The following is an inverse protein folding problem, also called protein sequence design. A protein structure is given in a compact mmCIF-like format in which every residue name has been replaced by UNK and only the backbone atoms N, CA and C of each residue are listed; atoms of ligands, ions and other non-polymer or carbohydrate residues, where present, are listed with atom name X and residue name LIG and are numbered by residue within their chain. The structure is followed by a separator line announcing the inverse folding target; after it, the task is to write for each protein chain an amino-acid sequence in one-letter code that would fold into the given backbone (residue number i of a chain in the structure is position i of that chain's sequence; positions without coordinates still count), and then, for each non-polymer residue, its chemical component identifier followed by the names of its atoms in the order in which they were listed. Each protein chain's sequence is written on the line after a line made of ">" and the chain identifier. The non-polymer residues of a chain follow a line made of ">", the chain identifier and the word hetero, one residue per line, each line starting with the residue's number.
data_IF_034254117298
#
_entry.id   IF_034254117298
#
_cell.length_a   1.000
_cell.length_b   1.000
_cell.length_c   1.000
_cell.angle_alpha   90.00
_cell.angle_beta   90.00
_cell.angle_gamma   90.00
#
_symmetry.space_group_name_H-M   'P 1'
#
loop_
_entity.id
_entity.type
_entity.pdbx_description
1 polymer ?
#
# COMPACT_ATOMS: atom_id res chain seq x y z
N UNK A 1 16.71 -2.20 5.14
CA UNK A 1 15.57 -1.33 6.09
C UNK A 1 14.06 -1.25 5.58
N UNK A 2 13.37 -1.15 6.14
CA UNK A 2 11.85 -0.44 6.06
C UNK A 2 11.68 0.72 6.38
N UNK A 3 11.21 1.40 5.42
CA UNK A 3 10.29 2.38 6.03
C UNK A 3 8.87 2.04 6.23
N UNK A 4 8.65 2.66 7.41
CA UNK A 4 7.42 2.59 8.28
C UNK A 4 6.24 3.79 7.33
N UNK A 5 5.10 3.28 7.05
CA UNK A 5 3.74 4.08 6.89
C UNK A 5 4.30 5.41 7.40
N UNK A 6 4.41 5.89 8.40
CA UNK A 6 4.80 7.25 9.38
C UNK A 6 5.75 7.87 8.66
N UNK A 7 6.73 7.47 8.15
CA UNK A 7 7.97 8.34 7.19
C UNK A 7 7.71 8.65 5.92
N UNK A 8 6.35 8.40 5.18
CA UNK A 8 5.75 8.96 4.30
C UNK A 8 4.90 10.42 4.36
N UNK A 9 4.31 10.65 5.66
CA UNK A 9 3.49 11.18 6.17
C UNK A 9 4.13 12.88 5.78
N UNK A 10 5.62 12.97 5.70
CA UNK A 10 6.88 13.98 5.76
C UNK A 10 6.05 15.45 4.76
N UNK A 11 5.76 14.85 3.94
CA UNK A 11 4.77 15.42 2.74
C UNK A 11 5.45 16.36 1.94
N UNK A 12 6.48 16.21 1.22
CA UNK A 12 7.30 17.22 0.43
C UNK A 12 6.72 17.08 -0.76
N UNK A 13 5.62 16.50 -1.28
CA UNK A 13 5.43 17.07 -2.66
C UNK A 13 5.98 15.31 -3.42
N UNK A 14 7.11 15.01 -3.34
CA UNK A 14 7.33 13.39 -3.93
C UNK A 14 7.63 12.69 -2.70
N UNK A 15 7.60 11.35 -3.39
CA UNK A 15 7.81 9.97 -2.94
C UNK A 15 8.82 9.51 -3.43
N UNK A 16 9.61 9.08 -3.16
CA UNK A 16 10.63 8.22 -3.43
C UNK A 16 10.49 6.90 -2.36
N UNK A 17 10.99 5.57 -3.63
CA UNK A 17 11.04 4.79 -2.98
C UNK A 17 11.95 3.86 -2.69
N UNK A 18 11.93 3.59 -0.98
CA UNK A 18 13.32 3.29 -0.42
C UNK A 18 14.37 2.25 -0.86
N UNK A 19 15.51 2.88 -0.10
CA UNK A 19 16.29 1.48 -0.80
C UNK A 19 16.44 0.08 0.11
N UNK A 20 15.87 -0.98 -0.32
CA UNK A 20 15.76 -2.32 0.59
C UNK A 20 17.12 -3.04 1.10
N UNK A 21 18.37 -2.55 0.46
CA UNK A 21 19.47 -4.19 0.41
C UNK A 21 19.05 -4.71 1.94
N UNK A 22 19.46 -5.90 1.70
CA UNK A 22 19.58 -6.73 2.55
C UNK A 22 18.01 -7.05 3.66
N UNK A 23 17.24 -6.43 2.39
CA UNK A 23 15.31 -7.13 2.61
C UNK A 23 14.84 -8.56 1.87
N UNK A 24 14.63 -9.09 2.39
CA UNK A 24 14.42 -10.96 1.58
C UNK A 24 13.13 -10.85 1.67
N UNK A 25 12.19 -11.00 0.22
CA UNK A 25 10.59 -11.76 0.86
C UNK A 25 10.82 -12.77 0.92
N UNK A 26 9.92 -13.52 1.35
CA UNK A 26 10.06 -14.85 1.69
C UNK A 26 9.61 -15.51 0.28
N UNK A 27 9.88 -15.25 -1.02
CA UNK A 27 9.35 -15.95 -2.26
C UNK A 27 10.44 -15.00 -3.00
N UNK A 28 10.92 -16.00 -4.11
CA UNK A 28 11.59 -15.88 -4.72
C UNK A 28 11.12 -14.97 -5.75
N UNK A 29 12.33 -14.57 -7.23
CA UNK A 29 11.95 -14.08 -8.36
C UNK A 29 11.32 -14.83 -9.54
N UNK A 30 11.54 -16.36 -9.43
CA UNK A 30 10.30 -17.03 -10.52
C UNK A 30 9.03 -17.10 -9.52
N UNK A 31 8.44 -16.96 -8.53
CA UNK A 31 7.31 -16.74 -7.94
C UNK A 31 6.69 -15.49 -8.41
N UNK A 32 7.43 -14.59 -7.66
CA UNK A 32 6.64 -12.87 -8.14
C UNK A 32 6.64 -12.88 -9.78
N UNK A 33 7.16 -13.66 -11.00
CA UNK A 33 7.51 -12.98 -12.12
C UNK A 33 6.04 -14.17 -12.01
N UNK A 34 5.77 -15.59 -11.85
CA UNK A 34 4.38 -16.11 -12.31
C UNK A 34 3.27 -15.30 -12.15
N UNK A 35 2.88 -14.61 -11.25
CA UNK A 35 1.89 -13.44 -10.44
C UNK A 35 2.18 -12.67 -11.72
N UNK A 36 3.07 -12.53 -12.36
CA UNK A 36 3.57 -11.28 -13.19
C UNK A 36 3.29 -9.81 -12.55
N UNK A 37 4.46 -10.31 -11.62
CA UNK A 37 5.01 -9.01 -11.32
C UNK A 37 6.82 -8.81 -11.30
N UNK A 38 7.01 -7.89 -11.61
CA UNK A 38 8.36 -7.44 -12.00
C UNK A 38 9.37 -7.27 -10.85
N UNK A 39 10.24 -8.30 -10.40
CA UNK A 39 10.78 -8.53 -9.18
C UNK A 39 11.32 -6.57 -8.83
N UNK A 40 11.78 -5.82 -10.08
CA UNK A 40 12.25 -4.42 -9.60
C UNK A 40 11.16 -3.31 -9.42
N UNK A 41 9.85 -3.82 -9.29
CA UNK A 41 9.34 -3.25 -9.00
C UNK A 41 8.26 -3.41 -7.84
N UNK A 42 9.16 -4.22 -7.08
CA UNK A 42 8.81 -4.59 -5.57
C UNK A 42 9.63 -3.74 -4.62
N UNK A 43 8.79 -3.16 -3.58
CA UNK A 43 9.26 -2.67 -2.27
C UNK A 43 8.45 -2.52 -1.36
N UNK A 44 9.45 -3.09 -0.37
CA UNK A 44 8.49 -3.68 0.67
C UNK A 44 8.77 -2.29 2.15
N UNK A 45 7.79 -1.97 2.94
CA UNK A 45 7.68 -1.10 4.33
C UNK A 45 7.10 -1.81 5.40
N UNK A 46 7.50 -1.38 6.19
CA UNK A 46 6.45 -1.58 7.80
C UNK A 46 4.92 -0.87 7.70
N UNK A 47 4.22 -1.31 7.97
CA UNK A 47 2.97 -0.57 7.96
C UNK A 47 2.50 -0.20 9.58
N UNK A 48 2.39 1.21 9.82
CA UNK A 48 2.11 1.67 10.99
C UNK A 48 0.72 1.45 11.06
N UNK A 49 0.09 1.65 12.35
CA UNK A 49 -1.23 1.61 12.70
C UNK A 49 -2.45 0.65 12.70
N UNK A 50 -3.77 0.70 12.87
CA UNK A 50 -4.44 -0.13 12.71
C UNK A 50 -5.70 -0.04 12.49
N UNK A 51 -5.56 0.51 11.12
CA UNK A 51 -6.69 0.97 10.29
C UNK A 51 -7.09 -0.54 9.37
N UNK A 52 -6.12 -1.31 9.18
CA UNK A 52 -5.94 -2.56 8.90
C UNK A 52 -6.22 -4.01 9.17
N UNK A 53 -6.20 -3.46 10.77
CA UNK A 53 -6.80 -5.10 11.19
C UNK A 53 -7.97 -5.24 11.25
N UNK A 54 -8.25 -6.62 10.75
CA UNK A 54 -7.40 -7.66 11.70
C UNK A 54 -6.46 -8.31 10.26
N UNK A 55 -6.71 -7.99 9.32
CA UNK A 55 -6.24 -8.56 8.04
C UNK A 55 -5.05 -8.39 7.79
N UNK A 56 -4.35 -6.99 8.01
CA UNK A 56 -2.83 -6.78 8.13
C UNK A 56 -2.81 -5.96 9.53
N UNK A 57 -1.96 -6.67 10.04
CA UNK A 57 -1.40 -6.46 11.48
C UNK A 57 -0.63 -5.01 11.27
N UNK A 58 -0.70 -3.82 12.51
CA UNK A 58 0.02 -2.71 12.97
C UNK A 58 1.51 -3.53 12.81
N UNK A 59 2.26 -2.94 12.23
CA UNK A 59 3.63 -3.70 12.43
C UNK A 59 4.03 -4.35 11.50
N UNK A 60 3.34 -5.07 10.62
CA UNK A 60 3.27 -6.06 9.42
C UNK A 60 4.35 -5.39 8.63
N UNK A 61 5.17 -6.18 7.94
CA UNK A 61 5.84 -5.90 7.02
C UNK A 61 4.71 -5.87 5.69
N UNK A 62 4.73 -4.87 4.64
CA UNK A 62 4.13 -5.22 3.34
C UNK A 62 5.22 -5.30 2.04
N UNK A 63 4.51 -5.64 0.97
CA UNK A 63 5.20 -5.44 -0.10
C UNK A 63 3.96 -5.10 -1.02
N UNK A 64 5.06 -4.31 -1.47
CA UNK A 64 3.92 -3.55 -2.69
C UNK A 64 4.48 -3.74 -4.33
N UNK A 65 3.67 -3.61 -5.04
CA UNK A 65 3.97 -3.76 -6.45
C UNK A 65 3.88 -2.31 -6.95
N UNK A 66 4.93 -1.86 -7.73
CA UNK A 66 4.55 -0.26 -7.96
C UNK A 66 3.89 -0.71 -9.55
N UNK A 67 4.37 -1.63 -10.25
CA UNK A 67 3.76 -1.68 -11.45
C UNK A 67 2.27 -2.30 -11.48
N UNK A 68 1.57 -2.29 -10.54
CA UNK A 68 0.20 -2.83 -10.49
C UNK A 68 -0.06 -1.23 -9.60
N UNK A 69 -0.80 -0.09 -10.79
CA UNK A 69 -0.92 1.37 -9.67
C UNK A 69 -2.08 1.82 -10.28
N UNK A 70 -3.18 0.84 -11.40
CA UNK A 70 -4.15 0.92 -11.50
C UNK A 70 -5.08 0.10 -11.21
N UNK A 71 -6.42 1.37 -10.30
CA UNK A 71 -7.31 0.32 -8.96
C UNK A 71 -7.73 -0.39 -10.12
N UNK A 72 -7.80 -1.51 -9.20
CA UNK A 72 -9.16 -2.26 -9.29
C UNK A 72 -10.24 -2.42 -8.01
N UNK A 73 -11.32 -2.31 -8.35
CA UNK A 73 -11.99 -2.11 -7.16
C UNK A 73 -12.15 -3.24 -6.29
N UNK A 74 -11.88 -2.99 -4.66
CA UNK A 74 -11.29 -3.72 -3.50
C UNK A 74 -10.34 -4.05 -3.62
N UNK A 75 -9.20 -3.85 -4.12
CA UNK A 75 -7.81 -4.39 -4.10
C UNK A 75 -7.52 -3.77 -2.88
N UNK A 76 -6.01 -3.89 -2.50
CA UNK A 76 -5.52 -3.02 -1.10
C UNK A 76 -4.45 -2.13 -2.04
N UNK A 77 -4.01 -0.90 -2.00
CA UNK A 77 -2.44 -0.25 -2.34
C UNK A 77 -2.53 0.32 -1.26
N UNK A 78 -1.13 0.29 -1.65
CA UNK A 78 0.03 1.55 -1.49
C UNK A 78 -0.17 3.16 -1.82
N UNK A 79 -0.61 4.00 -1.46
CA UNK A 79 -0.67 5.66 -1.71
C UNK A 79 -0.71 6.97 -1.28
N UNK A 80 -0.59 7.80 -2.05
CA UNK A 80 -0.32 8.57 -1.05
C UNK A 80 -1.66 9.30 -1.60
N UNK A 81 -2.06 9.89 -0.18
CA UNK A 81 -3.28 11.13 -0.18
C UNK A 81 -2.58 12.64 0.43
N UNK A 82 -2.69 13.92 -0.50
CA UNK A 82 -2.28 14.62 0.04
C UNK A 82 -0.46 14.61 0.47
N UNK A 83 0.05 15.00 1.64
CA UNK A 83 1.12 14.63 2.12
C UNK A 83 1.35 13.15 3.07
N UNK A 84 0.35 12.64 3.20
CA UNK A 84 0.37 10.90 3.55
C UNK A 84 0.22 9.88 3.17
N UNK A 85 1.09 9.12 3.02
CA UNK A 85 1.50 7.64 3.07
C UNK A 85 0.03 6.66 3.31
N UNK A 86 -0.51 6.01 2.98
CA UNK A 86 -1.71 5.53 3.43
C UNK A 86 -2.26 4.22 2.43
N UNK A 87 -2.39 3.06 3.36
CA UNK A 87 -2.62 1.61 2.91
C UNK A 87 -4.37 1.16 3.23
N UNK A 88 -4.99 1.34 2.17
CA UNK A 88 -6.25 1.07 2.29
C UNK A 88 -6.88 0.42 0.92
N UNK A 89 -7.82 -0.32 1.06
CA UNK A 89 -8.87 -0.57 -0.08
C UNK A 89 -9.55 0.46 -0.73
N UNK A 90 -9.31 0.35 -1.93
CA UNK A 90 -9.77 1.54 -2.99
C UNK A 90 -10.38 0.59 -4.19
N UNK A 91 -11.36 1.83 -4.39
CA UNK A 91 -12.66 1.46 -5.62
C UNK A 91 -12.62 2.93 -5.86
N UNK A 92 -13.27 2.53 -7.58
CA UNK A 92 -13.24 3.81 -8.42
C UNK A 92 -14.47 3.92 -8.14
N UNK A 93 -14.97 5.24 -8.70
CA UNK A 93 -16.64 5.77 -8.21
C UNK A 93 -16.57 6.43 -9.66
N UNK A 94 -17.97 7.06 -9.97
CA UNK A 94 -18.05 7.88 -10.79
C UNK A 94 -17.77 9.39 -10.73
N UNK A 95 -17.35 10.17 -11.69
CA UNK A 95 -17.28 11.64 -10.96
C UNK A 95 -16.06 11.92 -10.94
N UNK A 96 -14.56 11.12 -11.43
CA UNK A 96 -13.23 11.26 -10.92
C UNK A 96 -13.03 10.98 -9.08
N UNK A 97 -13.80 9.93 -8.56
CA UNK A 97 -13.85 10.02 -7.31
C UNK A 97 -13.21 9.08 -7.22
N UNK A 98 -12.73 8.31 -5.68
CA UNK A 98 -12.24 6.63 -5.42
C UNK A 98 -13.12 7.02 -4.10
N UNK A 99 -13.08 5.93 -3.45
CA UNK A 99 -13.63 5.48 -1.83
C UNK A 99 -12.60 4.54 -1.45
N UNK A 100 -12.52 5.02 -0.61
CA UNK A 100 -11.04 4.33 0.72
C UNK A 100 -11.85 3.94 1.36
N UNK A 101 -11.77 2.86 2.10
CA UNK A 101 -11.94 1.93 3.00
C UNK A 101 -11.09 1.56 3.26
N UNK A 102 -10.78 1.56 5.37
CA UNK A 102 -10.14 0.54 6.33
C UNK A 102 -10.52 -0.83 6.15
N UNK A 103 -10.38 -1.58 6.57
CA UNK A 103 -10.42 -2.93 7.39
C UNK A 103 -11.36 -3.12 8.44
N UNK A 104 -10.54 -2.41 9.15
CA UNK A 104 -11.46 -1.92 10.47
C UNK A 104 -11.94 -0.48 10.37
N UNK A 105 -13.31 -1.08 10.04
CA UNK A 105 -14.11 0.05 9.39
C UNK A 105 -15.18 0.75 10.54
N UNK A 106 -15.37 -0.27 12.43
CA UNK A 106 -15.78 0.51 13.04
C UNK A 106 -14.72 1.80 13.67
N UNK A 107 -13.79 1.81 13.16
CA UNK A 107 -13.23 2.65 13.91
C UNK A 107 -12.61 3.57 12.94
N UNK A 108 -12.51 3.34 11.83
CA UNK A 108 -12.22 4.18 10.87
C UNK A 108 -13.32 3.98 9.66
N UNK A 109 -13.98 4.75 9.69
CA UNK A 109 -15.28 4.62 8.43
C UNK A 109 -14.74 5.02 7.04
N UNK A 110 -15.55 4.79 6.31
CA UNK A 110 -15.16 4.75 4.59
C UNK A 110 -15.14 6.25 4.34
N UNK A 111 -14.29 6.75 3.43
CA UNK A 111 -13.99 8.10 3.16
C UNK A 111 -14.23 7.60 1.87
N UNK A 112 -14.34 8.99 1.25
CA UNK A 112 -14.68 9.48 -0.53
C UNK A 112 -13.52 10.44 -0.85
N UNK A 113 -12.73 10.58 -1.86
CA UNK A 113 -12.16 11.66 -2.05
C UNK A 113 -11.72 11.91 -3.99
N UNK A 114 -11.41 12.57 -4.56
CA UNK A 114 -10.92 12.96 -5.49
C UNK A 114 -9.74 12.35 -6.15
N UNK A 115 -9.91 11.64 -6.98
CA UNK A 115 -9.10 10.65 -7.87
C UNK A 115 -7.24 11.82 -8.22
N UNK A 116 -8.09 12.70 -8.54
CA UNK A 116 -7.02 14.02 -8.36
C UNK A 116 -6.05 14.20 -7.38
N UNK A 117 -6.29 14.10 -6.13
CA UNK A 117 -6.09 14.17 -4.71
C UNK A 117 -4.41 12.81 -4.31
N UNK A 118 -5.05 11.88 -4.78
CA UNK A 118 -4.16 10.65 -5.03
C UNK A 118 -3.18 10.00 -5.63
N UNK A 119 -2.06 9.83 -5.12
CA UNK A 119 -1.47 9.48 -6.35
C UNK A 119 -0.67 7.45 -5.97
N UNK A 120 -1.54 6.64 -6.34
CA UNK A 120 -1.26 5.35 -6.48
C UNK A 120 0.27 5.14 -6.73
N UNK A 121 0.99 4.30 -5.38
CA UNK A 121 2.16 3.76 -5.46
C UNK A 121 2.04 2.12 -5.95
N UNK A 122 1.33 1.32 -5.69
CA UNK A 122 1.22 0.05 -6.24
C UNK A 122 0.49 -0.55 -5.36
N UNK A 123 -0.24 -1.55 -5.72
CA UNK A 123 -1.12 -2.37 -5.17
C UNK A 123 -0.24 -3.23 -4.16
N UNK A 124 -1.00 -3.53 -3.16
CA UNK A 124 -0.53 -4.23 -1.68
C UNK A 124 -0.74 -5.71 -2.23
N UNK A 125 0.17 -6.71 -2.40
CA UNK A 125 0.18 -8.22 -3.00
C UNK A 125 0.78 -9.11 -1.84
N UNK A 126 1.58 -8.96 -0.56
CA UNK A 126 1.88 -9.49 0.40
C UNK A 126 1.93 -8.67 1.47
N UNK A 127 1.86 -9.70 2.74
CA UNK A 127 2.08 -9.13 4.34
C UNK A 127 2.16 -10.50 5.22
N UNK A 128 3.46 -9.48 6.01
CA UNK A 128 3.82 -10.83 6.66
C UNK A 128 2.65 -11.50 8.12
N UNK A 129 2.49 -12.19 8.52
CA UNK A 129 1.38 -12.54 9.71
C UNK A 129 2.47 -13.29 10.90
N UNK A 130 2.33 -12.35 12.10
CA UNK A 130 2.93 -13.26 12.78
C UNK A 130 1.67 -13.67 13.85
N UNK A 131 2.20 -14.80 14.79
CA UNK A 131 0.99 -15.61 15.65
C UNK A 131 1.78 -15.10 17.29
#
# INVERSE_FOLDING_TARGET
>A
PYLKESTFTGGHGSFEIPDYNGFRLPFGKATLRRKGIQPDNVFCCTLTGDSMEERIADGAAIAVDTGDNAIKDGKIYAFRHDDLFRVKYLSRLPGGRVKIKSHNEAVYPEEEASLEGIQVIGRVFWWSVLD
#
